data_IF_820398591835
#
_entry.id   IF_820398591835
#
_cell.length_a   1.000
_cell.length_b   1.000
_cell.length_c   1.000
_cell.angle_alpha   90.00
_cell.angle_beta   90.00
_cell.angle_gamma   90.00
#
_symmetry.space_group_name_H-M   'P 1'
#
loop_
_entity.id
_entity.type
_entity.pdbx_description
1 polymer ?
#
# COMPACT_ATOMS: atom_id res chain seq x y z
N UNK A 1 -4.45 -36.19 29.69
CA UNK A 1 -3.57 -36.64 28.71
C UNK A 1 -3.81 -36.08 28.01
N UNK A 2 -4.73 -36.53 27.47
CA UNK A 2 -5.42 -36.24 25.51
C UNK A 2 -5.66 -34.57 25.75
N UNK A 3 -6.26 -34.11 26.97
CA UNK A 3 -7.07 -32.83 26.90
C UNK A 3 -5.34 -31.77 26.51
N UNK A 4 -4.19 -32.13 27.75
CA UNK A 4 -2.66 -31.39 27.38
C UNK A 4 -2.74 -30.98 25.60
N UNK A 5 -2.72 -32.26 25.28
CA UNK A 5 -2.00 -32.51 23.45
C UNK A 5 -3.32 -31.45 22.68
N UNK A 6 -4.12 -31.61 22.96
CA UNK A 6 -5.53 -30.73 22.33
C UNK A 6 -5.38 -29.39 22.79
N UNK A 7 -4.74 -29.06 23.86
CA UNK A 7 -4.82 -27.95 24.25
C UNK A 7 -3.59 -27.24 23.48
N UNK A 8 -2.35 -27.82 23.25
CA UNK A 8 -1.16 -27.40 22.71
C UNK A 8 -1.22 -27.43 21.49
N UNK A 9 -2.13 -28.20 20.99
CA UNK A 9 -2.43 -27.92 19.19
C UNK A 9 -3.43 -26.82 18.95
N UNK A 10 -4.00 -26.64 19.85
CA UNK A 10 -5.34 -25.65 19.73
C UNK A 10 -4.18 -24.30 19.92
N UNK A 11 -3.05 -24.28 20.73
CA UNK A 11 -2.35 -22.60 21.11
C UNK A 11 -1.35 -22.79 19.75
N UNK A 12 -0.66 -23.86 19.32
CA UNK A 12 0.57 -23.80 17.99
C UNK A 12 -0.31 -23.34 17.02
N UNK A 13 -1.77 -23.64 16.47
CA UNK A 13 -2.86 -23.28 15.78
C UNK A 13 -2.92 -21.89 15.55
N UNK A 14 -3.14 -21.39 16.83
CA UNK A 14 -3.41 -20.47 17.08
C UNK A 14 -2.59 -18.70 16.36
N UNK A 15 -1.17 -19.54 16.99
CA UNK A 15 0.31 -19.12 16.74
C UNK A 15 0.74 -19.04 15.22
N UNK A 16 0.12 -20.09 14.46
CA UNK A 16 0.23 -20.06 13.10
C UNK A 16 -0.73 -18.95 12.27
N UNK A 17 -2.26 -19.44 12.91
CA UNK A 17 -2.75 -18.06 12.16
C UNK A 17 -2.59 -16.55 12.37
N UNK A 18 -2.28 -16.46 13.40
CA UNK A 18 -1.63 -15.48 13.95
C UNK A 18 -0.31 -14.47 12.91
N UNK A 19 0.58 -15.41 12.72
CA UNK A 19 1.53 -15.76 11.44
C UNK A 19 0.88 -15.28 10.63
N UNK A 20 -0.10 -16.02 9.68
CA UNK A 20 -0.56 -15.98 8.30
C UNK A 20 -1.01 -14.45 8.55
N UNK A 21 -1.94 -14.01 9.32
CA UNK A 21 -3.07 -12.71 9.23
C UNK A 21 -1.37 -11.63 9.43
N UNK A 22 -0.68 -11.70 10.08
CA UNK A 22 0.15 -10.75 9.98
C UNK A 22 1.21 -10.62 8.20
N UNK A 23 1.34 -11.87 7.97
CA UNK A 23 2.12 -11.65 6.37
C UNK A 23 0.91 -11.23 5.59
N UNK A 24 -0.59 -11.49 5.77
CA UNK A 24 -1.48 -10.84 5.02
C UNK A 24 -1.80 -9.63 5.27
N UNK A 25 -1.23 -8.70 6.40
CA UNK A 25 -1.20 -7.38 6.56
C UNK A 25 -0.27 -6.77 5.72
N UNK A 26 1.22 -7.14 5.92
CA UNK A 26 2.38 -6.99 5.50
C UNK A 26 2.18 -6.91 3.74
N UNK A 27 1.61 -8.25 2.93
CA UNK A 27 1.52 -8.15 1.67
C UNK A 27 0.07 -6.86 0.65
N UNK A 28 -0.31 -6.63 2.01
CA UNK A 28 -1.69 -6.00 1.75
C UNK A 28 -1.26 -4.56 1.66
N UNK A 29 -0.55 -4.17 2.65
CA UNK A 29 0.42 -2.78 2.75
C UNK A 29 1.60 -2.32 1.52
N UNK A 30 2.33 -3.26 1.28
CA UNK A 30 3.25 -3.31 0.07
C UNK A 30 2.62 -3.30 -0.89
N UNK A 31 1.44 -4.18 -1.69
CA UNK A 31 0.61 -4.10 -2.67
C UNK A 31 -0.42 -2.60 -2.62
N UNK A 32 -0.22 -1.96 -1.55
CA UNK A 32 -1.09 -0.52 -2.02
C UNK A 32 0.10 -0.07 -2.31
N UNK A 33 1.48 0.13 -1.60
CA UNK A 33 2.51 0.86 -1.92
C UNK A 33 2.88 1.31 -3.51
N UNK A 34 2.78 -0.42 -4.37
CA UNK A 34 2.82 -0.44 -4.94
C UNK A 34 1.92 -0.04 -6.21
N UNK A 35 0.47 -0.09 -6.22
CA UNK A 35 -0.43 0.23 -6.48
C UNK A 35 -0.83 1.73 -6.84
N UNK A 36 -0.45 2.53 -5.53
CA UNK A 36 0.10 3.70 -5.91
C UNK A 36 1.10 4.31 -6.24
N UNK A 37 1.94 3.87 -6.72
CA UNK A 37 3.09 4.40 -6.95
C UNK A 37 2.68 3.79 -8.82
N UNK A 38 2.36 3.07 -9.37
CA UNK A 38 2.00 2.63 -10.45
C UNK A 38 1.66 3.71 -11.47
N UNK A 39 0.34 3.67 -10.91
CA UNK A 39 -0.63 5.03 -11.97
C UNK A 39 0.85 6.94 -11.77
N UNK A 40 1.42 7.18 -11.06
CA UNK A 40 2.14 8.13 -11.35
C UNK A 40 3.31 7.94 -11.99
N UNK A 41 4.27 6.72 -12.22
CA UNK A 41 5.02 5.95 -13.07
C UNK A 41 4.48 5.88 -14.30
N UNK A 42 3.35 5.67 -14.43
CA UNK A 42 2.69 5.49 -16.01
C UNK A 42 2.42 6.93 -16.29
N UNK A 43 2.05 7.84 -15.57
CA UNK A 43 2.02 9.27 -16.13
C UNK A 43 3.80 9.50 -16.71
N UNK A 44 4.23 9.81 -15.65
CA UNK A 44 5.85 9.91 -16.30
C UNK A 44 6.68 9.33 -17.29
N UNK A 45 6.31 7.88 -17.20
CA UNK A 45 6.68 7.00 -18.43
C UNK A 45 5.79 7.45 -20.12
N UNK A 46 4.71 7.98 -20.14
CA UNK A 46 4.21 8.82 -20.83
C UNK A 46 4.34 9.97 -21.70
N UNK A 47 5.01 10.48 -20.33
CA UNK A 47 5.54 12.58 -20.59
C UNK A 47 7.30 12.55 -20.72
N UNK A 48 7.77 11.07 -20.76
CA UNK A 48 8.99 10.75 -21.19
C UNK A 48 9.45 10.23 -22.36
N UNK A 49 8.29 10.15 -23.18
CA UNK A 49 8.37 9.61 -24.85
C UNK A 49 8.97 10.54 -25.63
N UNK A 50 9.73 10.23 -26.17
CA UNK A 50 10.19 11.12 -27.39
C UNK A 50 9.15 11.16 -28.15
N UNK A 51 8.41 12.06 -27.84
CA UNK A 51 7.08 12.42 -29.10
C UNK A 51 7.01 14.35 -28.84
N UNK A 52 6.74 14.34 -29.93
CA UNK A 52 6.56 15.71 -30.04
C UNK A 52 5.11 15.83 -29.58
N UNK A 53 5.19 16.51 -28.66
CA UNK A 53 3.33 16.39 -27.58
C UNK A 53 3.44 18.07 -27.34
N UNK A 54 3.84 19.26 -27.94
CA UNK A 54 3.70 20.53 -27.65
C UNK A 54 3.50 20.96 -25.94
N UNK A 55 3.33 19.71 -25.32
CA UNK A 55 3.22 20.04 -24.07
C UNK A 55 3.96 20.85 -23.58
N UNK A 56 5.59 20.63 -23.57
CA UNK A 56 6.52 21.34 -23.29
C UNK A 56 6.57 22.51 -23.27
N UNK A 57 5.77 23.71 -24.47
CA UNK A 57 5.83 24.56 -24.61
C UNK A 57 4.59 25.58 -23.60
N UNK A 58 3.94 24.59 -22.22
CA UNK A 58 3.00 25.51 -21.69
C UNK A 58 3.56 25.44 -20.46
N UNK A 59 4.13 26.90 -19.80
CA UNK A 59 4.45 27.41 -18.98
C UNK A 59 4.18 26.46 -17.78
N UNK A 60 4.77 26.56 -16.21
CA UNK A 60 4.45 25.45 -15.32
C UNK A 60 3.82 24.12 -15.46
N UNK A 61 3.57 23.69 -16.45
CA UNK A 61 2.99 22.60 -17.05
C UNK A 61 3.70 21.09 -16.08
N UNK A 62 4.84 21.29 -16.39
CA UNK A 62 5.90 20.15 -15.66
C UNK A 62 5.53 20.24 -13.96
N UNK A 63 5.66 21.36 -13.86
CA UNK A 63 5.81 21.33 -12.17
C UNK A 63 4.25 20.80 -11.69
N UNK A 64 3.05 21.22 -12.17
CA UNK A 64 2.05 20.98 -11.89
C UNK A 64 1.61 18.97 -12.41
N UNK A 65 2.09 18.57 -13.30
CA UNK A 65 2.16 17.17 -13.52
C UNK A 65 3.00 16.46 -12.29
N UNK A 66 4.37 16.99 -11.79
CA UNK A 66 4.91 16.14 -11.57
C UNK A 66 4.52 16.48 -9.44
N UNK A 67 4.26 17.49 -9.41
CA UNK A 67 3.17 17.90 -7.88
C UNK A 67 1.95 16.89 -7.71
N UNK A 68 1.27 16.81 -9.08
CA UNK A 68 0.03 15.84 -8.89
C UNK A 68 0.37 14.63 -8.31
N UNK A 69 1.36 14.36 -9.16
CA UNK A 69 2.20 12.93 -8.70
C UNK A 69 3.04 12.43 -7.70
N UNK A 70 3.43 13.61 -7.00
CA UNK A 70 3.86 13.18 -6.01
C UNK A 70 2.21 13.43 -4.88
N UNK A 71 1.56 13.97 -5.11
CA UNK A 71 0.36 14.37 -3.61
C UNK A 71 -0.82 13.77 -4.21
N UNK A 72 -0.52 12.65 -5.17
CA UNK A 72 -1.94 11.54 -5.46
C UNK A 72 -1.74 10.51 -4.68
N UNK A 73 -0.18 9.43 -4.52
CA UNK A 73 0.10 8.63 -3.69
C UNK A 73 -0.30 8.91 -2.18
N UNK A 74 0.63 10.24 -1.58
CA UNK A 74 0.11 10.82 -0.64
C UNK A 74 -1.22 10.88 0.19
N UNK A 75 -1.99 11.40 -0.46
CA UNK A 75 -3.59 11.68 -0.50
C UNK A 75 -4.52 10.28 -0.21
N UNK A 76 -4.24 9.44 -1.02
CA UNK A 76 -4.87 8.39 -1.58
C UNK A 76 -4.28 7.59 -0.28
N UNK A 77 -3.08 7.43 0.19
CA UNK A 77 -2.93 6.48 1.32
C UNK A 77 -3.11 7.16 2.55
N UNK A 78 -3.62 8.52 2.85
CA UNK A 78 -3.50 9.06 3.67
C UNK A 78 -5.66 8.73 4.06
N UNK A 79 -6.09 8.74 2.77
CA UNK A 79 -7.94 8.51 2.73
C UNK A 79 -8.16 6.94 3.05
N UNK A 80 -6.76 5.94 2.66
CA UNK A 80 -6.87 4.50 2.85
C UNK A 80 -6.82 4.75 4.38
N UNK A 81 -5.48 5.05 5.02
CA UNK A 81 -5.68 4.79 6.52
C UNK A 81 -6.36 5.43 7.32
N UNK A 82 -7.27 6.46 6.87
CA UNK A 82 -8.41 6.99 7.55
C UNK A 82 -9.46 5.80 7.06
N UNK A 83 -10.03 5.21 6.08
CA UNK A 83 -10.73 4.10 6.16
C UNK A 83 -10.73 3.02 7.28
N UNK A 84 -9.24 2.63 6.82
CA UNK A 84 -8.89 1.47 8.01
C UNK A 84 -8.31 1.72 9.27
N UNK A 85 -8.57 2.72 9.62
CA UNK A 85 -8.87 3.35 11.02
C UNK A 85 -10.25 3.40 11.58
N UNK A 86 -11.28 3.89 11.11
CA UNK A 86 -12.76 3.85 10.73
C UNK A 86 -13.19 2.41 11.42
N UNK A 87 -12.33 0.85 10.16
CA UNK A 87 -12.64 -0.22 10.71
C UNK A 87 -12.32 -0.52 11.67
N UNK A 88 -11.24 0.00 12.48
CA UNK A 88 -10.44 -0.81 13.47
C UNK A 88 -9.69 -1.47 13.65
N UNK A 89 -8.88 -1.65 12.33
CA UNK A 89 -7.66 -2.27 11.42
C UNK A 89 -6.54 -0.94 11.79
N UNK A 90 -5.90 -1.38 12.72
CA UNK A 90 -4.32 -0.79 12.93
C UNK A 90 -3.06 -1.83 11.94
N UNK A 91 -3.21 -0.97 10.62
CA UNK A 91 -1.80 -1.24 9.52
C UNK A 91 -0.70 -1.11 10.74
N UNK A 92 -0.28 -1.87 11.53
CA UNK A 92 1.11 -1.91 12.13
C UNK A 92 2.18 -2.97 11.74
N UNK A 93 3.05 -2.92 11.44
CA UNK A 93 3.94 -4.01 10.59
C UNK A 93 4.68 -4.51 11.77
N UNK A 94 4.09 -4.43 13.29
CA UNK A 94 4.80 -4.77 14.28
C UNK A 94 4.49 -6.16 14.44
N UNK A 95 5.44 -7.54 14.39
CA UNK A 95 4.87 -8.60 15.03
C UNK A 95 5.02 -8.29 16.57
N UNK A 96 4.05 -8.95 17.62
CA UNK A 96 4.09 -8.82 18.46
C UNK A 96 3.88 -10.61 18.61
#
# INVERSE_FOLDING_TARGET
MLENVQNTRTIAMLKLDAKRNYLLMVNLTLTLWTTLITVPTFVVGTFGMNLNSYVQDVDYLFYVVVSGCVLFPVGVYRLVLKYFRERGINLSWKYK
#
